data_IF_119203921821
#
_entry.id   IF_119203921821
#
_cell.length_a   1.000
_cell.length_b   1.000
_cell.length_c   1.000
_cell.angle_alpha   90.00
_cell.angle_beta   90.00
_cell.angle_gamma   90.00
#
_symmetry.space_group_name_H-M   'P 1'
#
loop_
_entity.id
_entity.type
_entity.pdbx_description
1 polymer ?
#
# COMPACT_ATOMS: atom_id res chain seq x y z
N UNK A 1 -42.75 -5.97 43.04
CA UNK A 1 -41.77 -7.16 43.60
C UNK A 1 -41.54 -7.68 42.26
N UNK A 2 -42.01 -8.88 41.58
CA UNK A 2 -42.04 -9.62 40.37
C UNK A 2 -41.79 -8.91 39.08
N UNK A 3 -42.01 -7.45 39.01
CA UNK A 3 -41.11 -6.59 37.87
C UNK A 3 -40.18 -6.15 38.41
N UNK A 4 -39.88 -6.30 39.62
CA UNK A 4 -38.09 -6.05 39.92
C UNK A 4 -37.03 -7.23 39.50
N UNK A 5 -37.93 -8.36 40.34
CA UNK A 5 -37.14 -9.50 40.43
C UNK A 5 -36.61 -9.71 38.80
N UNK A 6 -37.98 -10.04 38.01
CA UNK A 6 -37.03 -9.89 36.48
C UNK A 6 -36.40 -9.26 35.68
N UNK A 7 -37.04 -7.93 36.19
CA UNK A 7 -35.48 -6.93 35.63
C UNK A 7 -33.83 -7.40 36.29
N UNK A 8 -34.00 -7.42 37.27
CA UNK A 8 -32.53 -8.07 38.03
C UNK A 8 -32.13 -9.43 37.45
N UNK A 9 -33.27 -10.26 37.19
CA UNK A 9 -32.65 -11.65 36.36
C UNK A 9 -32.13 -11.23 35.05
N UNK A 10 -33.00 -10.18 34.14
CA UNK A 10 -32.55 -9.85 33.12
C UNK A 10 -31.00 -9.36 32.86
N UNK A 11 -30.94 -8.74 33.95
CA UNK A 11 -29.75 -7.95 34.08
C UNK A 11 -29.15 -8.96 34.29
N UNK A 12 -28.57 -9.96 35.27
CA UNK A 12 -27.62 -10.83 35.41
C UNK A 12 -27.34 -12.12 34.23
N UNK A 13 -28.63 -11.89 33.50
CA UNK A 13 -28.31 -13.20 32.43
C UNK A 13 -27.49 -12.30 31.20
N UNK A 14 -27.94 -10.52 31.05
CA UNK A 14 -27.30 -9.91 30.06
C UNK A 14 -25.37 -9.82 30.49
N UNK A 15 -25.33 -9.93 31.88
CA UNK A 15 -23.74 -9.09 31.96
C UNK A 15 -22.81 -10.61 32.24
N UNK A 16 -23.27 -11.98 32.49
CA UNK A 16 -23.27 -13.13 32.22
C UNK A 16 -22.81 -13.65 30.47
N UNK A 17 -23.82 -13.05 29.64
CA UNK A 17 -23.71 -13.49 28.59
C UNK A 17 -22.35 -12.60 27.34
N UNK A 18 -22.07 -11.33 28.14
CA UNK A 18 -21.04 -10.23 27.76
C UNK A 18 -19.86 -10.95 28.18
N UNK A 19 -20.14 -11.80 29.61
CA UNK A 19 -18.80 -11.93 29.84
C UNK A 19 -18.04 -13.60 29.54
N UNK A 20 -18.95 -14.22 29.07
CA UNK A 20 -19.08 -15.53 28.14
C UNK A 20 -18.23 -14.60 26.90
N UNK A 21 -18.54 -13.71 26.19
CA UNK A 21 -18.50 -13.21 25.10
C UNK A 21 -17.24 -12.77 25.16
N UNK A 22 -16.68 -12.46 26.19
CA UNK A 22 -15.09 -11.85 26.65
C UNK A 22 -14.28 -12.78 26.29
N UNK A 23 -14.73 -13.80 27.03
CA UNK A 23 -13.73 -15.03 27.34
C UNK A 23 -13.21 -15.42 25.95
N UNK A 24 -14.70 -15.99 25.67
CA UNK A 24 -14.77 -16.33 23.82
C UNK A 24 -13.38 -15.53 22.56
N UNK A 25 -13.45 -14.64 22.86
CA UNK A 25 -13.28 -13.00 22.39
C UNK A 25 -11.61 -13.24 22.64
N UNK A 26 -11.02 -13.21 23.63
CA UNK A 26 -9.70 -13.20 24.32
C UNK A 26 -8.93 -14.68 23.92
N UNK A 27 -9.84 -16.21 23.87
CA UNK A 27 -9.77 -17.22 23.75
C UNK A 27 -8.99 -17.06 21.96
N UNK A 28 -10.11 -16.64 21.28
CA UNK A 28 -9.88 -16.78 19.53
C UNK A 28 -8.66 -16.02 19.32
N UNK A 29 -8.52 -14.75 20.14
CA UNK A 29 -7.57 -13.62 20.00
C UNK A 29 -6.03 -14.62 19.82
N UNK A 30 -6.03 -15.26 21.36
CA UNK A 30 -4.53 -16.15 21.76
C UNK A 30 -4.52 -17.18 20.79
N UNK A 31 -5.80 -18.11 20.52
CA UNK A 31 -5.14 -18.90 19.56
C UNK A 31 -5.27 -18.29 17.93
N UNK A 32 -5.62 -17.40 17.49
CA UNK A 32 -5.50 -16.49 16.09
C UNK A 32 -6.52 -17.30 15.30
N UNK A 33 -7.41 -17.42 15.66
CA UNK A 33 -8.48 -18.44 14.88
C UNK A 33 -9.59 -17.60 14.00
N UNK A 34 -9.58 -17.01 12.72
CA UNK A 34 -9.98 -15.68 12.28
C UNK A 34 -11.46 -15.88 12.50
N UNK A 35 -11.58 -17.08 12.25
CA UNK A 35 -13.74 -17.44 12.52
C UNK A 35 -14.38 -17.46 13.37
N UNK A 36 -13.33 -17.83 14.65
CA UNK A 36 -14.01 -17.81 16.32
C UNK A 36 -13.93 -16.14 16.46
N UNK A 37 -13.22 -15.53 16.06
CA UNK A 37 -12.47 -14.21 16.73
C UNK A 37 -13.34 -13.16 16.09
N UNK A 38 -14.54 -13.29 14.88
CA UNK A 38 -15.09 -12.92 13.94
C UNK A 38 -16.32 -12.66 15.01
N UNK A 39 -16.99 -14.04 15.24
CA UNK A 39 -18.00 -14.90 15.67
C UNK A 39 -17.81 -13.91 17.01
N UNK A 40 -16.93 -14.45 17.75
CA UNK A 40 -16.99 -13.46 19.56
C UNK A 40 -17.11 -12.15 19.17
N UNK A 41 -16.07 -11.39 18.81
CA UNK A 41 -16.36 -10.00 17.95
C UNK A 41 -17.87 -9.62 17.88
N UNK A 42 -18.54 -10.10 16.99
CA UNK A 42 -19.84 -9.80 16.67
C UNK A 42 -21.32 -10.09 17.80
N UNK A 43 -20.75 -10.95 18.80
CA UNK A 43 -21.10 -11.48 19.78
C UNK A 43 -21.12 -10.45 20.87
N UNK A 44 -19.60 -9.70 20.92
CA UNK A 44 -19.52 -8.24 21.84
C UNK A 44 -20.51 -6.92 21.74
N UNK A 45 -20.13 -6.50 19.62
CA UNK A 45 -20.83 -6.22 19.32
C UNK A 45 -22.19 -5.89 19.33
N UNK A 46 -22.80 -6.85 19.32
CA UNK A 46 -24.25 -7.20 19.85
C UNK A 46 -25.26 -6.84 21.02
N UNK A 47 -23.97 -6.78 21.88
CA UNK A 47 -24.08 -6.40 23.37
C UNK A 47 -24.56 -4.54 23.07
N UNK A 48 -23.29 -4.34 22.15
CA UNK A 48 -23.93 -2.88 22.32
C UNK A 48 -23.28 -1.51 23.71
N UNK A 49 -22.66 -2.69 24.34
CA UNK A 49 -22.03 -2.02 25.70
C UNK A 49 -20.47 -1.37 25.67
N UNK A 50 -20.34 -0.52 26.37
CA UNK A 50 -19.12 0.15 26.68
C UNK A 50 -18.11 -0.81 27.08
N UNK A 51 -18.09 -2.09 27.79
CA UNK A 51 -17.37 -2.95 28.18
C UNK A 51 -17.01 -3.97 26.81
N UNK A 52 -18.05 -4.03 26.01
CA UNK A 52 -17.83 -4.78 24.77
C UNK A 52 -16.99 -3.76 23.68
N UNK A 53 -16.80 -2.82 23.82
CA UNK A 53 -16.37 -1.83 22.86
C UNK A 53 -14.73 -1.82 23.32
N UNK A 54 -14.64 -1.82 24.84
CA UNK A 54 -13.18 -1.41 25.68
C UNK A 54 -12.71 -2.91 25.42
N UNK A 55 -12.96 -3.97 25.21
CA UNK A 55 -12.33 -5.34 25.06
C UNK A 55 -11.85 -5.51 23.38
N UNK A 56 -13.15 -5.23 22.42
CA UNK A 56 -12.76 -5.23 21.12
C UNK A 56 -11.34 -4.35 20.92
N UNK A 57 -11.49 -3.11 21.85
CA UNK A 57 -9.98 -2.45 21.37
C UNK A 57 -8.86 -2.39 21.93
N UNK A 58 -9.33 -3.11 22.83
CA UNK A 58 -8.05 -3.63 23.90
C UNK A 58 -7.33 -5.16 23.06
N UNK A 59 -8.59 -6.05 22.36
CA UNK A 59 -7.88 -7.08 21.00
C UNK A 59 -6.91 -6.26 20.24
N UNK A 60 -7.62 -5.29 19.39
CA UNK A 60 -7.12 -4.16 18.21
C UNK A 60 -5.74 -4.11 18.58
N UNK A 61 -5.15 -3.36 19.74
CA UNK A 61 -4.18 -3.19 20.77
C UNK A 61 -3.30 -3.78 20.59
N UNK A 62 -3.84 -5.22 21.39
CA UNK A 62 -2.55 -6.30 21.08
C UNK A 62 -2.56 -6.70 19.86
N UNK A 63 -2.99 -6.90 18.79
CA UNK A 63 -2.51 -7.48 17.65
C UNK A 63 -1.85 -6.53 16.97
N UNK A 64 -1.93 -5.42 17.03
CA UNK A 64 -0.91 -3.85 16.63
C UNK A 64 0.45 -3.80 17.26
N UNK A 65 0.46 -4.31 18.57
CA UNK A 65 2.13 -4.46 19.41
C UNK A 65 2.55 -5.96 19.09
N UNK A 66 1.76 -6.72 18.78
CA UNK A 66 2.22 -7.97 17.91
C UNK A 66 2.74 -7.87 16.84
N UNK A 67 1.99 -7.41 15.74
CA UNK A 67 2.60 -7.46 14.76
C UNK A 67 3.91 -6.55 14.46
N UNK A 68 3.97 -5.51 15.53
CA UNK A 68 5.22 -4.90 15.84
C UNK A 68 6.42 -5.82 16.18
N UNK A 69 6.60 -6.63 17.14
CA UNK A 69 7.01 -7.50 17.59
C UNK A 69 7.42 -8.54 16.59
N UNK A 70 6.44 -8.85 15.97
CA UNK A 70 6.69 -9.97 15.18
C UNK A 70 7.64 -9.67 13.45
N UNK A 71 7.35 -8.13 13.38
CA UNK A 71 8.27 -7.41 12.39
C UNK A 71 10.02 -7.18 12.81
N UNK A 72 10.08 -7.70 14.13
CA UNK A 72 11.55 -7.47 13.88
C UNK A 72 11.99 -8.96 14.10
N UNK A 73 11.22 -10.09 14.48
CA UNK A 73 11.56 -11.35 14.22
C UNK A 73 11.80 -11.89 12.80
N UNK A 74 10.54 -11.55 11.79
CA UNK A 74 10.85 -11.38 10.33
C UNK A 74 11.78 -10.75 10.00
N UNK A 75 12.17 -9.60 10.40
CA UNK A 75 13.54 -9.14 9.72
C UNK A 75 14.62 -10.45 10.27
N UNK A 76 14.94 -10.84 11.39
CA UNK A 76 15.94 -11.64 12.07
C UNK A 76 16.08 -12.59 11.03
N UNK A 77 15.11 -13.35 10.40
CA UNK A 77 14.72 -14.62 10.14
C UNK A 77 15.52 -13.77 8.51
N UNK A 78 15.26 -12.97 7.48
CA UNK A 78 15.66 -12.43 6.51
C UNK A 78 17.06 -12.24 6.62
N UNK A 79 17.67 -11.64 8.19
CA UNK A 79 19.26 -11.77 7.95
C UNK A 79 19.65 -12.92 7.91
N UNK A 80 18.94 -14.05 9.26
CA UNK A 80 19.82 -15.50 9.00
C UNK A 80 19.41 -15.67 7.42
N UNK A 81 18.73 -15.57 6.19
CA UNK A 81 18.62 -16.23 5.04
C UNK A 81 19.32 -15.61 4.20
N UNK A 82 20.09 -14.70 4.61
CA UNK A 82 20.92 -13.62 3.44
C UNK A 82 22.12 -14.48 4.18
N UNK A 83 22.60 -14.26 5.46
CA UNK A 83 23.61 -14.89 5.88
C UNK A 83 24.08 -16.34 5.35
N UNK A 84 23.21 -16.90 5.24
CA UNK A 84 23.20 -18.63 4.78
C UNK A 84 22.65 -18.55 3.22
N UNK A 85 22.55 -17.46 2.67
CA UNK A 85 22.21 -17.38 0.98
C UNK A 85 23.05 -18.08 0.01
N UNK A 86 24.84 -17.26 0.19
CA UNK A 86 25.60 -17.44 -0.36
C UNK A 86 26.16 -19.29 -0.75
N UNK A 87 25.50 -20.27 -1.17
CA UNK A 87 25.28 -21.24 -1.87
C UNK A 87 25.04 -21.53 -3.42
N UNK A 88 26.25 -22.14 -4.07
CA UNK A 88 26.09 -23.04 -5.55
C UNK A 88 25.29 -24.16 -5.07
N UNK A 89 24.23 -23.93 -6.42
CA UNK A 89 23.50 -25.07 -6.91
C UNK A 89 24.46 -25.24 -8.58
N UNK A 90 24.48 -27.03 -8.62
CA UNK A 90 25.22 -27.28 -9.78
C UNK A 90 24.44 -27.82 -10.80
N UNK A 91 24.09 -26.95 -11.50
CA UNK A 91 23.04 -27.46 -12.84
C UNK A 91 23.21 -28.35 -13.82
N UNK A 92 24.78 -28.99 -13.91
CA UNK A 92 25.01 -29.62 -15.04
C UNK A 92 24.54 -31.37 -14.03
N UNK A 93 23.70 -31.44 -13.36
CA UNK A 93 23.48 -32.41 -12.44
C UNK A 93 21.95 -32.76 -12.70
N UNK A 94 21.44 -33.97 -12.87
CA UNK A 94 19.87 -34.38 -13.30
C UNK A 94 19.51 -35.15 -12.37
N UNK A 95 18.61 -34.55 -11.19
CA UNK A 95 18.41 -33.51 -10.95
C UNK A 95 19.52 -31.69 -10.69
N UNK A 96 19.47 -31.14 -10.79
CA UNK A 96 20.86 -30.44 -10.27
C UNK A 96 20.70 -30.15 -8.95
N UNK A 97 22.28 -30.21 -8.10
CA UNK A 97 22.42 -30.64 -7.17
C UNK A 97 23.17 -29.54 -6.10
N UNK A 98 23.13 -29.75 -4.84
CA UNK A 98 23.97 -28.68 -4.14
C UNK A 98 25.66 -29.27 -4.13
N UNK A 99 26.26 -28.81 -4.22
CA UNK A 99 27.94 -29.44 -4.04
C UNK A 99 27.97 -29.53 -2.19
N UNK A 100 28.44 -30.82 -1.95
CA UNK A 100 28.47 -31.19 -0.61
C UNK A 100 28.89 -30.31 0.21
N UNK A 101 29.82 -28.90 -0.03
CA UNK A 101 30.08 -28.23 1.43
C UNK A 101 29.50 -27.28 1.00
N UNK A 102 28.63 -27.00 0.55
CA UNK A 102 27.24 -25.94 0.58
C UNK A 102 25.81 -26.54 1.12
N UNK A 103 25.91 -28.15 1.32
CA UNK A 103 24.47 -28.21 1.41
C UNK A 103 24.03 -27.65 2.86
N UNK A 104 25.04 -27.69 4.27
CA UNK A 104 24.38 -27.56 5.12
C UNK A 104 24.00 -25.47 5.56
N UNK A 105 24.74 -25.25 4.36
CA UNK A 105 24.26 -23.38 4.16
C UNK A 105 23.28 -23.62 3.46
N UNK A 106 22.79 -24.29 2.67
CA UNK A 106 21.56 -24.42 1.89
C UNK A 106 20.41 -24.77 3.16
N UNK A 107 20.74 -25.73 3.63
CA UNK A 107 19.73 -26.24 4.83
C UNK A 107 19.60 -24.85 5.60
N UNK A 108 20.12 -24.16 6.23
CA UNK A 108 20.04 -23.42 7.09
C UNK A 108 19.75 -22.22 6.31
N UNK A 109 19.60 -21.86 5.27
CA UNK A 109 18.66 -20.98 4.52
C UNK A 109 17.34 -21.06 4.07
N UNK A 110 17.18 -22.51 3.56
CA UNK A 110 15.96 -22.98 3.82
C UNK A 110 14.95 -23.02 5.42
N UNK A 111 15.20 -23.35 6.11
CA UNK A 111 14.89 -23.27 7.73
C UNK A 111 14.61 -21.36 7.73
N UNK A 112 15.35 -20.72 7.77
CA UNK A 112 15.36 -18.96 8.06
C UNK A 112 14.03 -18.31 6.71
N UNK A 113 14.29 -19.18 5.82
CA UNK A 113 12.78 -18.65 4.66
C UNK A 113 11.86 -18.97 5.03
N UNK A 114 11.67 -20.56 5.67
CA UNK A 114 10.42 -21.01 6.13
C UNK A 114 9.81 -20.43 7.43
N UNK A 115 11.12 -20.44 8.55
CA UNK A 115 10.64 -19.50 9.58
C UNK A 115 9.84 -17.56 9.29
N UNK A 116 10.70 -17.16 8.58
CA UNK A 116 10.39 -16.03 7.95
C UNK A 116 9.10 -15.97 7.54
N UNK A 117 9.01 -16.66 6.68
CA UNK A 117 7.16 -17.25 5.53
C UNK A 117 5.97 -17.57 7.01
N UNK A 118 6.39 -18.24 8.26
CA UNK A 118 5.52 -18.75 9.50
C UNK A 118 5.46 -17.25 10.07
N UNK A 119 6.55 -15.99 9.99
CA UNK A 119 6.13 -15.11 10.79
C UNK A 119 5.41 -14.27 9.85
N UNK A 120 5.58 -14.02 8.90
CA UNK A 120 4.16 -12.99 8.01
C UNK A 120 3.35 -13.70 7.94
N UNK A 121 2.95 -14.72 8.15
CA UNK A 121 1.64 -15.99 8.03
C UNK A 121 1.02 -15.61 9.05
N UNK A 122 1.75 -15.65 10.42
CA UNK A 122 1.15 -15.04 11.63
C UNK A 122 0.58 -13.15 11.83
N UNK A 123 1.92 -12.18 10.35
CA UNK A 123 1.38 -11.19 10.89
C UNK A 123 -0.02 -10.84 10.06
N UNK A 124 -0.51 -11.58 8.69
CA UNK A 124 -1.63 -11.48 7.78
C UNK A 124 -2.58 -11.71 9.00
N UNK A 125 -2.51 -12.77 9.69
CA UNK A 125 -3.70 -13.50 10.33
C UNK A 125 -3.86 -12.14 11.57
N UNK A 126 -2.81 -11.67 11.87
CA UNK A 126 -3.31 -10.38 13.10
C UNK A 126 -4.24 -9.34 12.35
N UNK A 127 -3.57 -8.82 11.24
CA UNK A 127 -3.89 -8.11 10.22
C UNK A 127 -5.20 -7.79 9.86
N UNK A 128 -5.37 -9.33 9.69
CA UNK A 128 -7.39 -9.85 9.33
C UNK A 128 -8.01 -9.81 10.69
N UNK A 129 -7.56 -9.83 12.12
CA UNK A 129 -7.93 -10.23 13.00
C UNK A 129 -8.35 -8.18 13.20
N UNK A 130 -7.80 -7.69 13.79
CA UNK A 130 -7.66 -5.96 13.27
C UNK A 130 -8.76 -5.82 12.20
N UNK A 131 -8.79 -6.29 11.58
CA UNK A 131 -10.01 -5.71 10.52
C UNK A 131 -11.05 -6.86 10.50
N UNK A 132 -11.13 -7.59 11.04
CA UNK A 132 -12.68 -8.31 12.11
C UNK A 132 -12.91 -6.94 13.46
N UNK A 133 -12.33 -6.86 14.18
CA UNK A 133 -12.40 -6.41 15.29
C UNK A 133 -13.00 -5.11 14.41
N UNK A 134 -12.39 -4.34 14.09
CA UNK A 134 -13.21 -2.71 13.28
C UNK A 134 -14.29 -2.89 12.85
N UNK A 135 -14.59 -4.45 11.48
CA UNK A 135 -15.96 -4.25 11.61
C UNK A 135 -17.42 -4.51 12.68
N UNK A 136 -16.77 -5.13 13.65
CA UNK A 136 -17.79 -5.42 14.92
C UNK A 136 -18.08 -4.24 15.54
N UNK A 137 -16.74 -3.44 15.89
CA UNK A 137 -16.93 -2.33 16.53
C UNK A 137 -18.01 -1.08 15.75
N UNK A 138 -17.60 -1.25 14.17
CA UNK A 138 -18.76 -0.39 13.40
C UNK A 138 -20.05 -0.91 13.20
N UNK A 139 -20.37 -1.80 14.39
CA UNK A 139 -21.97 -2.80 14.45
C UNK A 139 -22.50 -1.88 15.37
N UNK A 140 -22.14 -1.49 16.68
CA UNK A 140 -22.42 -0.45 17.50
C UNK A 140 -23.76 0.66 17.00
N UNK A 141 -24.68 0.48 17.86
CA UNK A 141 -25.84 1.46 17.11
C UNK A 141 -26.02 2.37 18.76
N UNK A 142 -25.60 2.00 19.81
CA UNK A 142 -26.59 2.94 20.91
C UNK A 142 -25.57 4.15 20.60
N UNK A 143 -26.67 5.22 20.90
CA UNK A 143 -26.24 6.50 21.47
C UNK A 143 -24.84 6.44 22.45
N UNK A 144 -25.46 5.81 23.64
CA UNK A 144 -23.91 6.17 24.55
C UNK A 144 -22.55 5.56 23.91
N UNK A 145 -22.84 4.43 23.40
CA UNK A 145 -21.57 3.60 22.98
C UNK A 145 -20.97 4.03 21.90
N UNK A 146 -21.90 4.83 20.98
CA UNK A 146 -20.82 5.34 19.87
C UNK A 146 -19.99 7.16 20.36
N UNK A 147 -21.21 7.56 21.50
CA UNK A 147 -20.15 8.36 22.29
C UNK A 147 -18.73 8.42 23.26
N UNK A 148 -19.13 6.81 23.85
CA UNK A 148 -17.74 5.75 24.21
C UNK A 148 -16.75 5.95 23.21
N UNK A 149 -17.02 5.77 21.86
CA UNK A 149 -16.03 5.16 21.07
C UNK A 149 -15.57 7.17 20.41
N UNK A 150 -16.66 7.98 20.33
CA UNK A 150 -16.06 9.44 20.34
C UNK A 150 -14.89 9.73 21.20
N UNK A 151 -15.40 9.50 22.84
CA UNK A 151 -14.61 9.77 23.73
C UNK A 151 -13.22 9.11 23.85
N UNK A 152 -13.15 7.74 23.62
CA UNK A 152 -11.87 7.20 23.07
C UNK A 152 -10.63 7.99 21.87
N UNK A 153 -11.46 8.31 21.14
CA UNK A 153 -10.89 9.07 19.95
C UNK A 153 -10.09 10.38 20.31
N UNK A 154 -10.85 10.62 21.65
CA UNK A 154 -10.43 12.45 21.63
C UNK A 154 -9.81 12.10 22.66
N UNK A 155 -9.62 11.62 23.87
CA UNK A 155 -9.25 11.01 25.07
C UNK A 155 -8.72 10.17 25.74
N UNK A 156 -8.59 9.18 24.68
CA UNK A 156 -7.99 7.81 24.90
C UNK A 156 -6.16 8.08 25.03
N UNK A 157 -5.53 7.06 26.13
CA UNK A 157 -4.07 7.35 26.59
C UNK A 157 -3.55 6.71 25.34
N UNK A 158 -4.19 5.80 25.25
CA UNK A 158 -3.53 4.29 24.06
C UNK A 158 -4.08 4.85 22.63
N UNK A 159 -3.12 5.33 21.61
CA UNK A 159 -2.75 5.71 20.06
C UNK A 159 -3.46 4.65 18.90
N UNK A 160 -3.03 3.50 19.79
CA UNK A 160 -4.10 1.58 19.07
C UNK A 160 -5.60 1.81 19.18
N UNK A 161 -5.81 2.18 20.40
CA UNK A 161 -7.03 2.18 20.44
C UNK A 161 -7.99 3.49 20.08
N UNK A 162 -7.25 4.67 20.37
CA UNK A 162 -8.03 5.93 19.09
C UNK A 162 -8.26 5.41 17.56
N UNK A 163 -6.96 4.69 17.27
CA UNK A 163 -6.85 4.18 15.62
C UNK A 163 -8.31 3.48 15.63
N UNK A 164 -8.35 2.36 16.11
CA UNK A 164 -9.19 1.31 16.11
C UNK A 164 -10.92 2.04 16.45
N UNK A 165 -10.90 2.82 17.09
CA UNK A 165 -12.30 3.90 17.31
C UNK A 165 -12.45 4.54 15.96
N UNK A 166 -11.35 5.60 15.67
CA UNK A 166 -11.66 6.07 14.26
C UNK A 166 -11.88 5.20 13.22
N UNK A 167 -11.36 4.20 13.07
CA UNK A 167 -11.41 3.62 11.89
C UNK A 167 -13.15 2.97 12.02
N UNK A 168 -13.40 2.55 13.07
CA UNK A 168 -14.91 1.91 13.46
C UNK A 168 -16.12 3.52 13.15
N UNK A 169 -15.40 4.54 13.96
CA UNK A 169 -16.33 5.23 13.71
C UNK A 169 -16.52 5.99 12.16
N UNK A 170 -15.82 5.46 11.01
CA UNK A 170 -16.00 5.75 9.70
C UNK A 170 -16.56 4.84 9.31
N UNK A 171 -17.40 4.31 9.97
CA UNK A 171 -18.58 3.17 9.48
C UNK A 171 -20.33 2.90 10.25
N UNK A 172 -20.01 3.82 11.11
CA UNK A 172 -21.14 4.47 11.94
C UNK A 172 -21.66 5.80 11.47
N UNK A 173 -23.22 5.77 10.69
CA UNK A 173 -23.81 7.19 10.54
C UNK A 173 -24.47 7.82 11.63
N UNK A 174 -23.65 8.13 13.01
CA UNK A 174 -23.82 8.83 13.99
C UNK A 174 -23.83 10.72 13.52
N UNK A 175 -24.56 11.78 13.83
CA UNK A 175 -24.83 12.78 13.83
C UNK A 175 -23.45 13.45 14.52
N UNK A 176 -22.80 13.02 15.41
CA UNK A 176 -21.62 13.53 16.46
C UNK A 176 -20.28 13.21 15.62
N UNK A 177 -20.20 11.83 14.84
CA UNK A 177 -18.89 11.35 14.16
C UNK A 177 -18.44 12.57 13.51
N UNK A 178 -18.66 13.20 12.05
CA UNK A 178 -18.12 14.05 11.36
C UNK A 178 -17.53 14.52 12.21
N UNK A 179 -17.86 15.66 12.96
CA UNK A 179 -17.51 16.89 13.80
C UNK A 179 -16.62 16.53 14.84
N UNK A 180 -16.11 14.76 15.43
CA UNK A 180 -15.36 14.45 16.24
C UNK A 180 -14.10 13.99 15.81
N UNK A 181 -14.37 13.56 14.64
CA UNK A 181 -13.27 13.00 13.64
C UNK A 181 -12.26 14.42 13.22
N UNK A 182 -13.40 15.15 12.56
CA UNK A 182 -12.40 16.39 12.20
C UNK A 182 -11.55 17.37 13.38
N UNK A 183 -12.09 17.51 14.80
CA UNK A 183 -11.69 17.71 15.85
C UNK A 183 -10.12 17.24 16.16
N UNK A 184 -10.25 15.34 16.18
CA UNK A 184 -9.12 14.44 16.52
C UNK A 184 -7.93 14.93 15.00
N UNK A 185 -8.31 14.75 14.31
CA UNK A 185 -7.82 14.92 12.91
C UNK A 185 -6.62 16.42 13.15
N UNK A 186 -7.40 17.42 13.48
CA UNK A 186 -6.20 18.69 13.97
C UNK A 186 -5.33 18.90 15.01
N UNK A 187 -6.01 17.81 16.32
CA UNK A 187 -5.46 17.49 17.56
C UNK A 187 -4.71 16.15 18.05
N UNK A 188 -4.37 15.14 17.30
CA UNK A 188 -4.09 13.88 17.46
C UNK A 188 -2.72 14.43 17.40
N UNK A 189 -1.64 13.53 17.64
CA UNK A 189 0.01 13.87 17.35
C UNK A 189 0.13 12.95 16.99
N UNK A 190 -0.28 11.50 16.84
CA UNK A 190 0.42 9.83 16.07
C UNK A 190 -0.27 10.10 15.09
N UNK A 191 0.76 9.84 14.26
CA UNK A 191 0.08 9.68 13.18
C UNK A 191 -0.48 8.78 12.06
N UNK A 192 0.16 8.15 13.09
CA UNK A 192 -1.29 6.54 12.99
C UNK A 192 -2.47 6.70 12.99
N UNK A 193 -2.83 7.35 14.00
CA UNK A 193 -4.57 7.61 14.34
C UNK A 193 -5.21 8.64 13.33
N UNK A 194 -3.92 9.86 12.84
CA UNK A 194 -4.09 10.85 11.89
C UNK A 194 -5.01 10.05 10.27
N UNK A 195 -4.22 9.16 9.75
CA UNK A 195 -4.20 8.38 8.89
C UNK A 195 -5.78 7.41 9.17
N UNK A 196 -6.03 6.52 10.65
CA UNK A 196 -6.98 6.33 10.35
C UNK A 196 -8.52 7.07 10.58
N UNK A 197 -8.20 8.61 10.57
CA UNK A 197 -9.33 9.57 10.68
C UNK A 197 -9.47 9.76 9.14
N UNK A 198 -7.93 9.98 8.38
CA UNK A 198 -8.37 10.42 6.99
C UNK A 198 -9.48 9.07 6.01
N UNK A 199 -9.06 7.95 6.36
CA UNK A 199 -9.49 6.70 5.93
C UNK A 199 -11.15 6.70 6.39
N UNK A 200 -11.51 7.46 7.59
CA UNK A 200 -13.05 7.08 8.19
C UNK A 200 -13.60 8.35 7.03
N UNK A 201 -13.13 9.09 6.96
CA UNK A 201 -13.88 10.50 6.03
C UNK A 201 -14.27 9.32 4.84
N UNK A 202 -13.31 8.90 4.41
CA UNK A 202 -13.22 8.36 2.93
C UNK A 202 -14.31 7.44 3.08
N UNK A 203 -14.73 6.41 4.33
CA UNK A 203 -15.60 5.31 4.32
C UNK A 203 -17.22 6.16 4.17
N UNK A 204 -17.00 7.25 5.50
CA UNK A 204 -18.25 8.05 5.75
C UNK A 204 -19.03 8.78 4.35
N UNK A 205 -18.49 9.20 3.30
CA UNK A 205 -18.91 9.71 2.15
C UNK A 205 -19.41 11.09 2.22
N UNK A 206 -18.72 11.90 3.02
CA UNK A 206 -19.18 13.13 3.48
C UNK A 206 -18.68 14.00 3.16
N UNK A 207 -18.15 15.16 2.46
CA UNK A 207 -17.47 16.11 2.16
C UNK A 207 -18.09 17.90 2.41
N UNK A 208 -18.48 18.10 3.67
CA UNK A 208 -18.59 19.28 4.08
C UNK A 208 -17.78 19.95 4.01
N UNK A 209 -17.65 21.28 4.23
CA UNK A 209 -16.45 22.63 4.22
C UNK A 209 -15.41 22.10 4.82
N UNK A 210 -16.10 22.22 6.39
CA UNK A 210 -15.15 21.75 7.59
C UNK A 210 -14.58 20.35 7.60
N UNK A 211 -14.72 19.36 6.95
CA UNK A 211 -14.01 17.99 6.12
C UNK A 211 -13.02 18.94 5.38
N UNK A 212 -13.50 18.96 4.51
CA UNK A 212 -12.47 19.02 3.34
C UNK A 212 -11.36 20.48 3.41
N UNK A 213 -11.90 21.09 4.90
CA UNK A 213 -10.74 21.85 5.18
C UNK A 213 -9.70 21.56 5.96
N UNK A 214 -9.79 20.30 6.35
CA UNK A 214 -9.25 19.89 7.50
C UNK A 214 -8.51 18.67 6.96
N UNK A 215 -9.07 18.20 6.16
CA UNK A 215 -8.23 17.33 4.48
C UNK A 215 -7.19 17.74 4.15
N UNK A 216 -7.50 18.63 3.51
CA UNK A 216 -6.60 19.69 2.84
C UNK A 216 -5.73 20.20 3.43
N UNK A 217 -5.88 20.54 4.61
CA UNK A 217 -4.72 20.59 5.81
C UNK A 217 -3.29 19.64 6.10
N UNK A 218 -3.75 18.50 6.06
CA UNK A 218 -3.29 16.95 5.69
C UNK A 218 -2.55 17.53 4.58
N UNK A 219 -2.80 17.79 3.75
CA UNK A 219 -1.91 17.84 2.30
C UNK A 219 -0.32 19.00 2.47
N UNK A 220 -0.45 19.62 3.81
CA UNK A 220 0.94 20.01 4.25
C UNK A 220 1.70 19.38 5.37
N UNK A 221 1.37 17.87 5.92
CA UNK A 221 1.85 17.50 6.49
C UNK A 221 3.20 16.85 6.92
N UNK A 222 3.90 16.43 7.38
CA UNK A 222 5.66 16.00 7.76
C UNK A 222 5.19 14.54 6.61
N UNK A 223 4.49 14.15 7.34
CA UNK A 223 3.84 12.39 7.03
C UNK A 223 3.95 12.38 5.64
N UNK A 224 4.12 11.76 4.51
CA UNK A 224 3.79 11.43 3.15
C UNK A 224 2.78 10.65 3.23
N UNK A 225 2.33 9.82 3.76
CA UNK A 225 1.31 8.74 3.83
C UNK A 225 0.29 10.22 4.12
N UNK A 226 -0.17 11.10 5.44
CA UNK A 226 -0.60 11.46 5.41
C UNK A 226 -1.49 12.48 4.19
N UNK A 227 -0.67 13.19 3.24
CA UNK A 227 -0.97 13.66 2.11
C UNK A 227 -1.56 13.17 1.26
N UNK A 228 -0.96 11.56 0.65
CA UNK A 228 -1.45 10.72 -0.03
C UNK A 228 -2.78 10.59 0.23
N UNK A 229 -2.85 10.32 1.35
CA UNK A 229 -4.28 9.77 2.25
C UNK A 229 -5.71 10.75 2.32
N UNK A 230 -4.96 11.78 2.32
CA UNK A 230 -6.03 13.15 1.94
C UNK A 230 -6.00 13.83 0.39
N UNK A 231 -5.08 13.62 -0.16
CA UNK A 231 -5.04 13.69 -1.63
C UNK A 231 -6.49 12.78 -2.46
N UNK A 232 -6.45 11.28 -1.60
CA UNK A 232 -7.06 10.14 -1.82
C UNK A 232 -8.37 10.25 -1.38
N UNK A 233 -8.81 11.16 -0.37
CA UNK A 233 -10.07 11.46 0.48
C UNK A 233 -10.67 12.22 -0.16
N UNK A 234 -10.19 13.42 -0.38
CA UNK A 234 -10.43 14.84 -1.20
C UNK A 234 -10.81 14.29 -2.63
N UNK A 235 -10.73 13.82 -3.49
CA UNK A 235 -10.41 13.15 -5.07
C UNK A 235 -11.82 12.15 -4.41
N UNK A 236 -12.13 11.08 -3.99
CA UNK A 236 -13.13 10.65 -3.18
C UNK A 236 -14.62 11.20 -2.93
N UNK A 237 -14.60 12.01 -1.81
CA UNK A 237 -15.26 12.82 -1.59
C UNK A 237 -16.03 13.89 -3.20
N UNK A 238 -15.13 14.15 -3.95
CA UNK A 238 -15.51 14.79 -4.62
C UNK A 238 -15.19 16.37 -4.24
N UNK A 239 -14.33 16.72 -3.80
CA UNK A 239 -14.06 18.08 -3.14
C UNK A 239 -13.53 18.82 -4.04
N UNK A 240 -14.40 19.70 -5.01
CA UNK A 240 -13.69 20.73 -6.12
C UNK A 240 -13.07 21.74 -5.45
N UNK A 241 -13.67 22.21 -4.13
CA UNK A 241 -13.46 23.04 -3.16
C UNK A 241 -11.34 23.04 -2.69
N UNK A 242 -10.98 21.60 -2.57
CA UNK A 242 -9.80 21.51 -2.87
C UNK A 242 -8.51 21.68 -4.03
N UNK A 243 -8.87 21.62 -5.27
CA UNK A 243 -7.97 21.74 -6.09
C UNK A 243 -7.14 22.92 -6.03
N UNK A 244 -7.36 24.02 -5.16
CA UNK A 244 -6.30 24.58 -5.08
C UNK A 244 -5.32 24.69 -3.79
N UNK A 245 -5.48 24.13 -2.61
CA UNK A 245 -4.81 23.29 -1.78
C UNK A 245 -3.99 22.23 -2.49
N UNK A 246 -4.48 21.36 -3.21
CA UNK A 246 -3.87 20.23 -3.74
C UNK A 246 -2.65 20.80 -4.75
N UNK A 247 -3.22 22.29 -5.91
CA UNK A 247 -2.38 22.93 -6.67
C UNK A 247 -0.89 22.79 -6.14
N UNK A 248 -0.98 23.48 -4.78
CA UNK A 248 -0.29 24.26 -4.00
C UNK A 248 0.65 22.97 -2.77
N UNK A 249 -0.09 22.69 -2.76
CA UNK A 249 1.16 20.98 -2.15
C UNK A 249 2.13 20.43 -3.39
N UNK A 250 0.90 20.59 -4.58
CA UNK A 250 1.50 19.99 -5.81
C UNK A 250 3.32 20.76 -6.29
N UNK A 251 3.13 21.47 -5.67
CA UNK A 251 4.20 22.52 -6.04
C UNK A 251 5.66 22.18 -4.81
N UNK A 252 5.78 21.28 -4.14
CA UNK A 252 6.51 20.58 -3.27
C UNK A 252 6.54 19.62 -3.88
N UNK A 253 6.00 19.00 -4.23
CA UNK A 253 5.63 17.19 -4.52
C UNK A 253 6.72 16.93 -5.34
N UNK A 254 7.36 15.54 -5.51
CA UNK A 254 8.20 15.28 -6.08
C UNK A 254 8.02 13.51 -6.31
N UNK A 255 8.21 12.72 -7.05
CA UNK A 255 8.45 11.62 -7.17
C UNK A 255 6.58 10.86 -7.06
N UNK A 256 6.50 10.11 -6.51
CA UNK A 256 5.30 9.05 -6.18
C UNK A 256 3.82 10.26 -5.63
N UNK A 257 4.59 11.46 -4.84
CA UNK A 257 3.53 12.16 -4.65
C UNK A 257 2.94 13.09 -5.23
N UNK A 258 3.56 13.60 -5.94
CA UNK A 258 3.83 14.45 -7.19
C UNK A 258 2.31 13.89 -8.15
N UNK A 259 2.43 12.18 -8.35
CA UNK A 259 1.77 11.49 -9.13
C UNK A 259 0.13 11.25 -8.79
N UNK A 260 0.41 11.27 -7.11
CA UNK A 260 -0.95 11.29 -6.14
C UNK A 260 -1.88 12.29 -6.27
N UNK A 261 -0.92 13.27 -6.32
CA UNK A 261 -1.65 14.85 -6.24
C UNK A 261 -2.28 15.54 -7.44
N UNK A 262 -1.42 14.91 -8.69
CA UNK A 262 -2.11 15.26 -9.91
C UNK A 262 -3.29 13.87 -10.10
N UNK A 263 -3.24 12.91 -10.05
CA UNK A 263 -4.38 12.28 -9.99
C UNK A 263 -5.68 12.99 -9.62
N UNK A 264 -5.19 13.15 -8.53
CA UNK A 264 -6.60 13.59 -7.45
C UNK A 264 -7.10 14.92 -8.19
N UNK A 265 -5.86 15.90 -8.38
CA UNK A 265 -6.56 16.92 -9.10
C UNK A 265 -7.14 16.65 -10.90
N UNK A 266 -6.42 15.52 -11.78
CA UNK A 266 -7.68 14.73 -12.98
C UNK A 266 -8.66 14.85 -12.04
N UNK A 267 -8.87 13.64 -11.41
CA UNK A 267 -10.16 13.35 -10.78
C UNK A 267 -11.11 14.23 -10.67
N UNK A 268 -10.85 15.43 -9.88
CA UNK A 268 -11.55 16.29 -9.58
C UNK A 268 -11.87 17.54 -10.57
N UNK A 269 -10.98 18.04 -11.85
CA UNK A 269 -10.94 18.95 -13.06
C UNK A 269 -11.57 18.45 -14.42
N UNK A 270 -11.31 16.60 -14.32
CA UNK A 270 -11.84 16.04 -15.62
C UNK A 270 -10.42 16.38 -16.52
N UNK A 271 -9.62 16.83 -16.47
CA UNK A 271 -8.42 17.43 -16.93
C UNK A 271 -7.11 16.68 -16.37
N UNK A 272 -5.98 16.55 -17.22
CA UNK A 272 -5.10 16.32 -16.97
C UNK A 272 -3.74 17.11 -17.71
N UNK A 273 -2.99 17.70 -16.10
CA UNK A 273 -1.58 18.29 -16.59
C UNK A 273 -0.41 18.13 -16.14
N UNK A 274 -0.63 16.11 -15.87
CA UNK A 274 0.52 15.56 -16.07
C UNK A 274 1.98 15.82 -14.74
N UNK A 275 1.07 16.11 -13.53
CA UNK A 275 1.84 16.49 -12.33
C UNK A 275 2.77 18.13 -12.87
N UNK A 276 2.55 18.80 -13.59
CA UNK A 276 2.65 20.26 -13.92
C UNK A 276 2.10 21.03 -12.89
N UNK A 277 2.83 21.85 -12.19
CA UNK A 277 2.46 22.94 -11.44
C UNK A 277 2.29 24.37 -11.76
N UNK A 278 2.91 24.36 -12.85
CA UNK A 278 3.05 25.80 -13.97
C UNK A 278 1.42 25.72 -14.65
N UNK A 279 1.54 24.61 -15.28
CA UNK A 279 0.40 24.02 -16.19
C UNK A 279 -1.03 23.64 -15.40
N UNK A 280 -1.05 23.58 -13.96
CA UNK A 280 -2.43 23.32 -13.24
C UNK A 280 -2.42 24.54 -12.78
N UNK A 281 -1.18 25.50 -12.12
CA UNK A 281 -2.04 27.06 -11.66
C UNK A 281 -2.41 27.64 -12.59
N UNK A 282 -1.88 28.08 -13.86
CA UNK A 282 -2.61 28.51 -15.45
C UNK A 282 -3.85 28.42 -15.40
N UNK A 283 -4.09 26.78 -15.46
CA UNK A 283 -5.56 26.37 -15.72
C UNK A 283 -6.00 26.85 -14.31
N UNK A 284 -5.97 26.74 -13.03
CA UNK A 284 -6.87 27.31 -12.25
C UNK A 284 -7.26 28.76 -12.14
N UNK A 285 -6.44 29.45 -12.49
CA UNK A 285 -6.73 30.99 -13.18
C UNK A 285 -7.57 31.23 -14.14
N UNK A 286 -7.67 30.25 -15.41
CA UNK A 286 -8.42 30.98 -16.31
C UNK A 286 -9.46 29.79 -15.98
N UNK A 287 -10.22 29.18 -14.46
CA UNK A 287 -10.78 28.85 -14.41
C UNK A 287 -11.84 29.12 -12.86
N UNK A 288 -10.76 29.70 -12.14
CA UNK A 288 -11.27 29.87 -11.16
C UNK A 288 -12.57 30.12 -10.72
N UNK A 289 -12.93 31.75 -11.80
CA UNK A 289 -14.60 31.86 -11.51
C UNK A 289 -15.60 30.99 -11.53
N UNK A 290 -15.54 30.02 -12.70
CA UNK A 290 -16.14 28.56 -13.14
C UNK A 290 -16.30 27.88 -12.11
N UNK A 291 -15.62 27.61 -11.60
CA UNK A 291 -15.36 26.23 -10.07
C UNK A 291 -16.12 27.26 -8.96
N UNK A 292 -15.34 28.43 -9.05
CA UNK A 292 -16.42 29.67 -7.69
C UNK A 292 -17.89 29.42 -7.64
N UNK A 293 -18.21 29.53 -8.90
CA UNK A 293 -19.73 29.72 -9.47
C UNK A 293 -20.48 27.82 -9.67
N UNK A 294 -19.43 27.30 -9.41
CA UNK A 294 -19.93 25.28 -9.45
C UNK A 294 -20.55 25.13 -10.88
N UNK A 295 -20.45 26.01 -11.95
CA UNK A 295 -20.23 26.40 -13.47
C UNK A 295 -19.45 25.66 -14.17
N UNK A 296 -18.02 25.12 -14.12
CA UNK A 296 -16.74 24.53 -14.12
C UNK A 296 -17.77 23.14 -15.44
N UNK A 297 -17.29 23.24 -16.08
CA UNK A 297 -16.97 21.78 -17.18
C UNK A 297 -16.22 21.56 -17.82
N UNK A 298 -15.39 20.38 -18.26
CA UNK A 298 -14.42 20.13 -18.92
C UNK A 298 -14.84 20.20 -20.50
N UNK A 299 -14.09 20.22 -21.35
CA UNK A 299 -14.22 20.14 -22.40
C UNK A 299 -13.36 19.15 -23.07
N UNK A 300 -14.18 18.39 -24.06
CA UNK A 300 -13.80 16.90 -24.00
C UNK A 300 -12.61 17.09 -25.07
N UNK A 301 -11.46 18.27 -25.73
CA UNK A 301 -10.37 18.23 -25.74
C UNK A 301 -9.06 18.41 -24.93
N UNK A 302 -9.93 19.07 -24.02
CA UNK A 302 -9.05 18.95 -22.35
C UNK A 302 -9.41 17.54 -21.50
N UNK A 303 -10.17 16.75 -21.61
CA UNK A 303 -10.38 15.61 -20.99
C UNK A 303 -9.23 15.03 -20.99
N UNK A 304 -9.00 14.17 -19.74
CA UNK A 304 -7.73 12.83 -19.59
C UNK A 304 -7.51 12.03 -20.17
N UNK A 305 -7.27 12.57 -21.54
CA UNK A 305 -6.70 11.72 -22.55
C UNK A 305 -6.54 10.35 -21.93
N UNK A 306 -6.64 9.32 -22.93
CA UNK A 306 -5.92 8.09 -23.00
C UNK A 306 -4.73 7.58 -22.75
N UNK A 307 -3.73 7.29 -21.00
CA UNK A 307 -2.57 7.05 -20.71
C UNK A 307 -2.23 6.86 -22.08
N UNK A 308 -1.97 6.19 -23.05
CA UNK A 308 -1.05 6.16 -24.18
C UNK A 308 -0.80 7.54 -25.23
N UNK A 309 -0.40 8.94 -24.83
CA UNK A 309 0.01 9.89 -25.54
C UNK A 309 1.31 10.77 -25.47
N UNK A 310 1.75 10.11 -24.59
CA UNK A 310 3.41 10.37 -24.59
C UNK A 310 4.09 9.02 -24.43
N UNK A 311 4.77 8.63 -25.12
CA UNK A 311 5.80 7.39 -24.95
C UNK A 311 6.02 7.30 -23.96
N UNK A 312 5.37 6.77 -23.15
CA UNK A 312 5.71 6.31 -21.50
C UNK A 312 6.16 4.68 -21.84
N UNK A 313 7.52 4.88 -21.33
CA UNK A 313 8.27 3.87 -20.61
C UNK A 313 7.49 2.68 -20.25
N UNK A 314 7.34 1.47 -20.15
CA UNK A 314 6.68 0.58 -19.24
C UNK A 314 7.30 -0.84 -19.11
N UNK A 315 6.82 -1.31 -18.05
CA UNK A 315 7.87 -2.56 -17.27
C UNK A 315 6.68 -2.97 -16.80
N UNK A 316 6.40 -4.42 -17.82
CA UNK A 316 5.43 -5.49 -17.78
C UNK A 316 4.07 -4.60 -17.36
N UNK A 317 3.74 -3.81 -18.17
CA UNK A 317 2.73 -2.66 -19.00
C UNK A 317 2.13 -1.55 -17.82
N UNK A 318 3.47 -1.25 -16.84
CA UNK A 318 3.41 -0.40 -15.53
C UNK A 318 4.19 0.53 -16.16
N UNK A 319 3.48 1.87 -16.16
CA UNK A 319 4.11 2.93 -16.96
C UNK A 319 5.27 3.41 -15.56
N UNK A 320 6.56 3.73 -16.71
CA UNK A 320 7.59 4.44 -15.42
C UNK A 320 7.88 5.73 -15.87
N UNK A 321 7.47 6.23 -14.72
CA UNK A 321 7.35 7.67 -14.52
C UNK A 321 8.81 8.77 -14.19
N UNK A 322 9.47 8.27 -13.55
CA UNK A 322 10.33 8.64 -12.57
C UNK A 322 11.70 9.24 -13.57
N UNK A 323 12.45 10.30 -13.28
CA UNK A 323 13.90 10.38 -14.16
C UNK A 323 14.70 9.72 -13.53
N UNK A 324 14.62 8.98 -12.30
CA UNK A 324 15.57 8.11 -11.79
C UNK A 324 15.40 6.78 -11.57
N UNK A 325 15.30 5.85 -12.31
CA UNK A 325 14.87 4.38 -12.03
C UNK A 325 15.78 3.17 -11.99
N UNK A 326 15.81 2.48 -11.14
CA UNK A 326 16.60 1.60 -10.67
C UNK A 326 15.07 -0.09 -10.61
N UNK A 327 15.89 -0.39 -11.72
CA UNK A 327 15.16 -1.76 -12.48
C UNK A 327 15.50 -2.91 -11.43
N UNK A 328 14.61 -4.32 -10.28
CA UNK A 328 15.25 -4.21 -9.62
C UNK A 328 14.70 -6.14 -10.14
N UNK A 329 15.11 -6.82 -10.33
CA UNK A 329 14.47 -8.13 -11.15
C UNK A 329 15.28 -8.96 -10.50
N UNK A 330 14.06 -10.35 -10.42
CA UNK A 330 14.69 -11.50 -9.96
C UNK A 330 15.42 -12.38 -10.90
N UNK A 331 16.74 -13.28 -10.22
CA UNK A 331 17.60 -14.21 -11.13
C UNK A 331 17.61 -15.36 -10.44
N UNK A 332 17.08 -15.66 -9.33
CA UNK A 332 16.49 -17.02 -8.83
C UNK A 332 16.40 -18.53 -9.43
N UNK A 333 16.60 -19.52 -8.87
CA UNK A 333 16.38 -20.47 -9.93
C UNK A 333 15.00 -20.96 -10.34
N UNK A 334 13.67 -20.22 -9.78
CA UNK A 334 13.02 -20.32 -10.37
C UNK A 334 12.52 -19.73 -11.18
N UNK A 335 13.07 -18.55 -11.84
CA UNK A 335 13.19 -18.00 -12.85
C UNK A 335 13.31 -18.90 -14.38
N UNK A 336 13.86 -19.96 -14.13
CA UNK A 336 14.18 -21.00 -15.43
C UNK A 336 12.60 -21.72 -15.11
N UNK A 337 11.63 -21.34 -14.61
CA UNK A 337 10.03 -22.41 -14.65
C UNK A 337 9.57 -21.22 -16.10
N UNK A 338 8.65 -22.00 -16.73
CA UNK A 338 7.57 -21.19 -17.86
C UNK A 338 7.09 -20.34 -17.14
N UNK A 339 7.22 -19.31 -18.40
CA UNK A 339 5.96 -18.12 -17.58
C UNK A 339 4.97 -18.60 -17.88
N UNK A 340 3.86 -18.12 -17.26
CA UNK A 340 2.37 -18.29 -17.43
C UNK A 340 1.70 -16.65 -18.02
N UNK A 341 2.31 -15.38 -17.77
CA UNK A 341 2.92 -14.39 -18.11
C UNK A 341 2.40 -14.23 -19.70
N UNK A 342 0.61 -14.08 -19.98
CA UNK A 342 0.09 -13.38 -21.84
C UNK A 342 0.57 -12.51 -22.28
N UNK A 343 0.50 -11.55 -21.14
CA UNK A 343 0.81 -9.51 -21.84
C UNK A 343 -0.35 -9.07 -22.08
N UNK A 344 0.00 -7.90 -22.43
CA UNK A 344 -1.18 -7.02 -22.95
C UNK A 344 -0.77 -6.97 -24.38
N UNK A 345 -2.44 -7.77 -25.34
CA UNK A 345 -2.04 -8.16 -27.00
C UNK A 345 -1.06 -6.83 -27.78
N UNK A 346 -0.29 -6.28 -28.06
CA UNK A 346 0.40 -5.05 -29.11
C UNK A 346 -0.63 -4.43 -29.67
N UNK A 347 -0.70 -3.62 -29.41
CA UNK A 347 -1.61 -2.69 -30.69
C UNK A 347 -1.22 -3.13 -31.84
N UNK A 348 -1.58 -3.17 -32.91
CA UNK A 348 -1.36 -2.87 -34.20
C UNK A 348 -0.66 -1.81 -34.73
N UNK A 349 0.76 -1.66 -35.21
CA UNK A 349 1.43 -1.15 -35.34
C UNK A 349 0.68 0.50 -35.95
N UNK A 350 0.90 1.49 -35.58
CA UNK A 350 0.50 2.82 -36.56
C UNK A 350 1.65 3.00 -37.14
N UNK A 351 0.87 3.30 -38.87
CA UNK A 351 2.06 3.43 -39.55
C UNK A 351 3.07 5.33 -40.03
N UNK A 352 2.62 6.07 -38.67
CA UNK A 352 3.12 7.34 -38.86
C UNK A 352 3.92 7.76 -38.19
N UNK A 353 4.38 7.18 -36.99
CA UNK A 353 5.24 7.11 -35.79
C UNK A 353 6.61 6.92 -36.24
N UNK A 354 7.64 7.68 -35.71
CA UNK A 354 9.57 7.20 -35.57
C UNK A 354 9.33 5.48 -35.18
N UNK A 355 10.37 5.30 -35.76
CA UNK A 355 10.02 3.71 -35.11
C UNK A 355 10.67 3.25 -34.18
N UNK A 356 9.76 2.67 -33.10
CA UNK A 356 9.55 2.05 -31.13
C UNK A 356 10.91 1.64 -32.18
N UNK A 357 12.10 2.02 -30.15
CA UNK A 357 13.45 1.50 -30.48
C UNK A 357 13.03 0.23 -29.67
N UNK A 358 11.72 -0.16 -28.97
CA UNK A 358 11.81 -1.62 -28.72
C UNK A 358 11.36 -2.61 -29.95
N UNK A 359 10.72 -1.97 -30.93
CA UNK A 359 10.62 -2.67 -32.14
C UNK A 359 11.51 -4.17 -32.55
N UNK A 360 12.45 -3.95 -32.40
CA UNK A 360 13.50 -4.68 -32.68
C UNK A 360 14.35 -5.63 -32.13
N UNK A 361 13.31 -5.88 -30.95
CA UNK A 361 14.11 -6.55 -29.46
C UNK A 361 13.00 -7.33 -29.36
N UNK A 362 13.56 -8.96 -30.11
CA UNK A 362 12.53 -10.07 -30.02
C UNK A 362 12.71 -11.07 -28.95
N UNK A 363 11.38 -11.52 -28.65
CA UNK A 363 11.79 -12.61 -27.29
C UNK A 363 12.19 -13.72 -27.47
N UNK A 364 13.26 -14.65 -26.93
CA UNK A 364 14.33 -15.35 -27.24
C UNK A 364 13.86 -16.60 -26.42
N UNK A 365 12.97 -16.98 -25.48
CA UNK A 365 12.47 -18.06 -24.92
C UNK A 365 11.04 -17.40 -24.19
N UNK A 366 10.84 -18.69 -23.35
CA UNK A 366 9.54 -18.80 -22.55
C UNK A 366 9.82 -19.42 -20.90
N UNK A 367 10.91 -19.06 -20.79
CA UNK A 367 10.97 -18.96 -19.60
C UNK A 367 10.61 -17.49 -18.65
N UNK A 368 10.48 -17.91 -17.43
CA UNK A 368 10.00 -16.28 -16.47
C UNK A 368 11.25 -15.29 -16.99
N UNK A 369 12.51 -15.64 -16.78
CA UNK A 369 13.97 -15.13 -16.92
C UNK A 369 13.88 -14.42 -18.39
N UNK A 370 13.42 -15.40 -19.58
CA UNK A 370 13.24 -14.69 -21.07
C UNK A 370 12.55 -13.74 -21.11
N UNK A 371 11.27 -14.03 -20.72
CA UNK A 371 10.16 -12.56 -20.57
C UNK A 371 10.52 -11.71 -19.58
N UNK A 372 11.60 -12.12 -18.42
CA UNK A 372 11.78 -10.86 -17.62
C UNK A 372 12.90 -9.75 -18.17
N UNK A 373 13.87 -10.72 -19.10
CA UNK A 373 15.14 -10.04 -19.78
C UNK A 373 14.57 -9.19 -21.69
N UNK A 374 13.54 -9.20 -21.73
CA UNK A 374 12.83 -9.22 -22.80
C UNK A 374 12.13 -7.71 -22.49
N UNK A 375 11.16 -7.61 -21.51
CA UNK A 375 10.27 -6.48 -21.02
C UNK A 375 11.47 -5.69 -20.52
N UNK A 376 12.56 -5.83 -19.57
CA UNK A 376 13.28 -4.79 -19.73
C UNK A 376 14.35 -4.21 -20.19
N UNK A 377 14.52 -5.10 -21.73
CA UNK A 377 15.38 -4.56 -22.79
C UNK A 377 14.22 -3.38 -23.53
N UNK A 378 13.01 -3.45 -23.66
CA UNK A 378 12.25 -3.06 -24.01
C UNK A 378 12.19 -1.53 -23.57
N UNK A 379 11.84 -1.67 -21.70
CA UNK A 379 11.87 -0.79 -20.90
C UNK A 379 12.93 0.28 -21.10
N UNK A 380 14.28 -0.50 -21.24
CA UNK A 380 15.44 0.59 -21.22
C UNK A 380 15.46 1.06 -22.63
N UNK A 381 14.55 0.38 -23.85
CA UNK A 381 14.81 1.07 -25.11
C UNK A 381 14.32 2.25 -25.26
N UNK A 382 13.22 2.37 -24.47
CA UNK A 382 12.24 3.15 -24.34
C UNK A 382 11.93 4.33 -23.32
N UNK A 383 13.49 4.29 -22.38
CA UNK A 383 13.55 5.02 -21.49
C UNK A 383 14.41 6.77 -22.34
N UNK A 384 13.44 7.69 -22.11
CA UNK A 384 13.95 9.09 -22.57
C UNK A 384 15.52 9.23 -22.52
N UNK A 385 16.30 9.65 -23.30
CA UNK A 385 17.70 10.38 -23.46
C UNK A 385 17.96 11.61 -21.86
N UNK A 386 18.88 11.14 -20.89
CA UNK A 386 19.38 12.04 -20.31
C UNK A 386 18.81 11.20 -18.62
N UNK A 387 17.69 10.16 -18.54
CA UNK A 387 17.24 9.74 -17.49
C UNK A 387 18.30 8.89 -16.98
N UNK A 388 18.54 8.96 -15.75
CA UNK A 388 19.55 8.45 -15.09
C UNK A 388 18.74 6.75 -14.43
N UNK A 389 19.13 5.74 -14.70
CA UNK A 389 18.87 4.37 -14.86
C UNK A 389 20.19 3.15 -14.12
N UNK A 390 19.66 2.35 -13.43
CA UNK A 390 20.44 1.73 -12.67
C UNK A 390 19.40 -0.22 -13.07
N UNK A 391 20.66 -1.33 -13.21
CA UNK A 391 20.03 -2.23 -13.18
C UNK A 391 20.19 -3.14 -12.14
N UNK A 392 19.53 -3.65 -11.17
CA UNK A 392 20.09 -4.92 -10.02
C UNK A 392 19.15 -5.84 -10.41
N UNK A 393 20.24 -7.22 -10.40
CA UNK A 393 19.28 -8.68 -10.31
C UNK A 393 19.41 -9.06 -9.39
N UNK A 394 19.40 -9.77 -8.41
CA UNK A 394 19.24 -10.46 -7.26
C UNK A 394 18.84 -12.31 -7.36
N UNK A 395 20.14 -12.57 -6.45
CA UNK A 395 19.52 -14.27 -6.16
C UNK A 395 19.83 -14.43 -4.94
N UNK A 396 20.60 -15.17 -4.46
CA UNK A 396 21.00 -15.32 -3.51
C UNK A 396 22.49 -13.55 -3.36
N UNK A 397 23.00 -13.78 -4.55
CA UNK A 397 23.79 -12.11 -4.35
C UNK A 397 22.95 -11.53 -5.02
N UNK A 398 23.32 -10.02 -4.57
CA UNK A 398 23.40 -8.65 -5.99
C UNK A 398 23.70 -8.46 -6.66
N UNK A 399 23.38 -8.15 -7.84
CA UNK A 399 24.92 -7.72 -9.22
C UNK A 399 23.81 -6.39 -9.31
N UNK A 400 24.53 -5.58 -9.52
CA UNK A 400 24.13 -4.51 -10.14
C UNK A 400 25.00 -4.01 -11.21
N UNK A 401 24.27 -3.33 -12.73
CA UNK A 401 25.04 -3.27 -13.95
C UNK A 401 26.44 -1.98 -13.44
N UNK A 402 25.70 -0.96 -12.58
CA UNK A 402 27.06 -0.53 -12.02
C UNK A 402 26.48 0.24 -10.73
N UNK A 403 28.21 0.38 -9.84
CA UNK A 403 27.85 1.00 -8.29
C UNK A 403 27.34 2.17 -8.47
N UNK A 404 27.18 3.09 -9.66
CA UNK A 404 26.14 4.47 -9.67
C UNK A 404 25.44 4.55 -11.11
N UNK A 405 24.19 5.35 -10.47
CA UNK A 405 23.39 5.82 -11.93
C UNK A 405 23.92 5.75 -12.99
N UNK A 406 23.34 4.84 -14.06
CA UNK A 406 24.40 5.44 -15.45
C UNK A 406 23.38 6.45 -15.90
N UNK A 407 24.08 7.40 -16.53
CA UNK A 407 22.97 9.06 -17.64
C UNK A 407 22.27 7.95 -18.97
N UNK A 408 20.99 7.54 -19.15
CA UNK A 408 21.04 6.44 -20.85
C UNK A 408 21.25 7.52 -21.86
N UNK A 409 22.38 6.70 -22.64
CA UNK A 409 22.46 6.96 -23.59
C UNK A 409 22.77 6.08 -24.56
N UNK A 410 23.44 5.78 -25.75
CA UNK A 410 23.03 4.92 -26.49
C UNK A 410 24.30 3.88 -25.86
N UNK A 411 25.07 4.01 -25.69
CA UNK A 411 26.46 3.65 -24.84
C UNK A 411 26.03 3.08 -23.66
N UNK A 412 25.33 3.71 -22.88
CA UNK A 412 24.59 2.55 -21.23
C UNK A 412 23.48 1.72 -21.87
N UNK A 413 22.74 1.60 -22.97
CA UNK A 413 21.73 1.14 -23.59
C UNK A 413 22.66 -0.18 -23.74
N UNK A 414 23.70 0.23 -25.05
CA UNK A 414 24.30 -0.88 -24.80
C UNK A 414 25.12 -2.03 -24.25
N UNK A 415 25.65 -1.27 -23.23
CA UNK A 415 25.99 -2.21 -22.08
C UNK A 415 25.25 -3.09 -21.18
N UNK A 416 24.00 -1.88 -20.73
CA UNK A 416 22.83 -3.03 -20.64
C UNK A 416 22.31 -4.24 -20.78
N UNK A 417 22.39 -3.82 -22.45
CA UNK A 417 21.58 -5.28 -23.52
C UNK A 417 22.35 -6.27 -23.09
N UNK A 418 23.91 -6.13 -23.13
CA UNK A 418 24.81 -7.39 -23.20
C UNK A 418 25.58 -7.76 -21.80
N UNK A 419 25.02 -6.81 -20.85
CA UNK A 419 25.17 -7.44 -19.48
C UNK A 419 23.94 -8.46 -19.34
N UNK A 420 22.79 -8.20 -19.52
CA UNK A 420 21.41 -8.91 -18.91
C UNK A 420 21.83 -9.83 -19.88
N UNK A 421 22.18 -9.93 -21.31
CA UNK A 421 22.12 -11.32 -21.59
C UNK A 421 22.90 -12.26 -20.96
N UNK A 422 23.99 -11.94 -19.93
CA UNK A 422 24.96 -13.10 -19.65
C UNK A 422 24.67 -13.79 -18.62
N UNK A 423 23.35 -12.92 -17.60
CA UNK A 423 23.16 -13.36 -16.35
C UNK A 423 22.08 -14.55 -16.07
N UNK A 424 21.93 -15.66 -16.02
CA UNK A 424 21.52 -16.85 -15.88
C UNK A 424 20.91 -16.93 -14.70
N UNK A 425 19.80 -17.46 -14.72
CA UNK A 425 18.80 -17.85 -13.48
C UNK A 425 19.77 -18.77 -12.05
N UNK A 426 19.94 -18.88 -10.74
CA UNK A 426 21.19 -19.20 -10.09
C UNK A 426 20.66 -18.74 -9.01
N UNK A 427 20.79 -19.74 -7.99
CA UNK A 427 20.62 -19.08 -6.37
C UNK A 427 19.28 -19.10 -5.68
N UNK A 428 19.12 -18.81 -4.13
CA UNK A 428 18.48 -18.67 -3.37
C UNK A 428 17.55 -17.54 -4.10
N UNK A 429 16.67 -16.27 -3.69
CA UNK A 429 15.44 -15.19 -3.79
C UNK A 429 15.55 -14.32 -2.60
N UNK A 430 16.63 -13.44 -2.74
CA UNK A 430 16.82 -12.23 -2.09
C UNK A 430 16.70 -10.82 -2.22
N UNK A 431 15.82 -10.56 -2.22
CA UNK A 431 15.42 -8.94 -2.75
C UNK A 431 15.64 -8.09 -1.74
N UNK A 432 15.56 -8.82 -0.43
CA UNK A 432 15.77 -7.50 0.64
C UNK A 432 17.33 -7.20 0.13
N UNK A 433 18.30 -7.78 -0.01
CA UNK A 433 19.60 -6.49 -0.14
C UNK A 433 19.93 -6.38 -1.32
N UNK A 434 18.98 -6.85 -2.36
CA UNK A 434 18.63 -6.44 -3.85
C UNK A 434 17.92 -4.71 -3.86
N UNK A 435 16.82 -4.42 -3.04
CA UNK A 435 15.89 -3.18 -2.23
C UNK A 435 16.75 -2.58 -1.68
N UNK A 436 17.67 -3.01 -0.58
CA UNK A 436 19.06 -2.26 0.22
C UNK A 436 19.79 -1.20 -0.81
N UNK A 437 20.40 -2.23 -2.20
CA UNK A 437 21.32 -1.72 -2.92
C UNK A 437 20.91 -0.20 -3.72
N UNK A 438 19.59 -0.90 -4.12
CA UNK A 438 18.68 0.05 -4.60
C UNK A 438 18.22 1.60 -4.00
N UNK A 439 18.35 1.14 -2.80
CA UNK A 439 18.02 2.55 -1.79
C UNK A 439 19.03 3.14 -1.22
N UNK A 440 20.05 2.67 -0.88
CA UNK A 440 21.76 2.96 -0.92
C UNK A 440 22.04 3.53 -1.45
#
# INVERSE_FOLDING_TARGET
MKTLLALALALLAADAELDQARAEFRKALADLSPSALQTAADRLAATDQKAAADTLMDGYGKCAGAIKGLWGEKVKHLQDREANGDFKIDYKTTPPSIPAGDVKKYERYLEADKNSKAVEAKIMTLETAKGAIVKSLAKFKGDATVKDLIHELSAGADWQRRAAAAEALGHIGHKDVPAALVEALKKDSEAAVRIAIVEAFRALKQGTPEIVAALAGQLLSDFWQLKIGAAQALRALDAKAAIEPLIEALQKADGRLRVELNEALAGLAGVDKHGDYAAWKAWLESNREALAKGTYAPKSSDAAGDPGRNATTTFYGIPVESKNVIFVLDRSGSMMEPSDWDGPTEPAVSTGGKPDPASDIKKKGDRKMDIARWQLKKAIAQLPEGTEFNVIFFSHEVVALSDKMLKMSAGARKQAFEWIDKLEPYGGTNPFDALEKALA
#
